data_IF_399400686194
#
_entry.id   IF_399400686194
#
_cell.length_a   1.000
_cell.length_b   1.000
_cell.length_c   1.000
_cell.angle_alpha   90.00
_cell.angle_beta   90.00
_cell.angle_gamma   90.00
#
_symmetry.space_group_name_H-M   'P 1'
#
loop_
_entity.id
_entity.type
_entity.pdbx_description
1 polymer ?
#
# COMPACT_ATOMS: atom_id res chain seq x y z
N UNK A 1 -1.87 -25.83 -34.94
CA UNK A 1 -3.22 -26.73 -34.55
C UNK A 1 -3.85 -25.96 -33.57
N UNK A 2 -4.59 -26.54 -33.09
CA UNK A 2 -5.27 -25.52 -31.77
C UNK A 2 -4.66 -26.14 -30.78
N UNK A 3 -3.93 -27.47 -30.61
CA UNK A 3 -2.68 -28.51 -29.79
C UNK A 3 -1.76 -27.51 -29.21
N UNK A 4 -1.43 -26.72 -30.05
CA UNK A 4 0.15 -26.17 -30.21
C UNK A 4 -0.20 -25.16 -28.92
N UNK A 5 -1.64 -24.16 -28.88
CA UNK A 5 -1.88 -23.33 -28.01
C UNK A 5 -1.72 -23.46 -26.40
N UNK A 6 -1.88 -24.89 -26.51
CA UNK A 6 -1.25 -25.00 -24.68
C UNK A 6 -0.96 -25.53 -24.63
N UNK A 7 0.69 -26.15 -25.34
CA UNK A 7 1.79 -26.76 -25.10
C UNK A 7 2.62 -25.98 -25.58
N UNK A 8 2.76 -24.67 -25.96
CA UNK A 8 4.26 -23.75 -26.31
C UNK A 8 4.33 -23.08 -25.22
N UNK A 9 5.18 -22.91 -24.64
CA UNK A 9 5.89 -21.48 -24.07
C UNK A 9 5.86 -20.09 -24.31
N UNK A 10 5.42 -19.10 -24.15
CA UNK A 10 5.93 -17.55 -24.34
C UNK A 10 6.63 -17.29 -25.39
N UNK A 11 7.93 -17.94 -25.40
CA UNK A 11 8.76 -17.91 -26.14
C UNK A 11 8.75 -18.19 -27.64
N UNK A 12 8.10 -19.24 -27.95
CA UNK A 12 7.45 -19.31 -28.95
C UNK A 12 6.49 -19.18 -29.43
N UNK A 13 5.73 -19.04 -28.33
CA UNK A 13 3.96 -18.60 -29.08
C UNK A 13 4.32 -17.26 -29.44
N UNK A 14 4.88 -16.32 -28.48
CA UNK A 14 4.50 -14.06 -28.71
C UNK A 14 6.22 -14.22 -28.63
N UNK A 15 7.35 -14.61 -29.46
CA UNK A 15 8.59 -13.82 -29.38
C UNK A 15 8.64 -12.39 -28.98
N UNK A 16 8.07 -11.59 -29.01
CA UNK A 16 7.76 -10.26 -29.06
C UNK A 16 8.21 -9.82 -27.51
N UNK A 17 6.68 -10.59 -27.08
CA UNK A 17 6.09 -10.09 -25.66
C UNK A 17 7.51 -11.03 -24.91
N UNK A 18 7.80 -12.19 -25.26
CA UNK A 18 9.19 -12.35 -24.38
C UNK A 18 10.48 -11.85 -24.40
N UNK A 19 10.56 -10.94 -25.70
CA UNK A 19 11.89 -10.42 -25.92
C UNK A 19 11.32 -8.84 -24.40
N UNK A 20 10.12 -8.39 -24.70
CA UNK A 20 10.14 -7.07 -23.59
C UNK A 20 10.25 -7.89 -22.10
N UNK A 21 9.35 -9.53 -21.62
CA UNK A 21 9.84 -9.88 -20.51
C UNK A 21 10.94 -10.06 -20.02
N UNK A 22 11.97 -10.58 -21.01
CA UNK A 22 13.55 -10.87 -20.84
C UNK A 22 14.55 -9.74 -20.43
N UNK A 23 14.03 -8.51 -21.32
CA UNK A 23 14.79 -7.02 -20.81
C UNK A 23 14.49 -6.30 -19.72
N UNK A 24 13.15 -6.89 -19.03
CA UNK A 24 13.04 -6.62 -17.78
C UNK A 24 13.53 -7.16 -16.64
N UNK A 25 13.67 -8.21 -17.10
CA UNK A 25 14.28 -9.44 -16.05
C UNK A 25 15.46 -9.16 -16.06
N UNK A 26 16.24 -8.47 -17.28
CA UNK A 26 17.50 -8.00 -17.41
C UNK A 26 18.00 -6.82 -16.42
N UNK A 27 16.94 -6.26 -16.82
CA UNK A 27 16.59 -4.79 -15.83
C UNK A 27 17.06 -4.68 -14.33
N UNK A 28 15.69 -5.69 -14.36
CA UNK A 28 16.06 -5.54 -12.44
C UNK A 28 16.76 -6.48 -11.87
N UNK A 29 17.76 -7.13 -12.87
CA UNK A 29 18.97 -7.99 -12.27
C UNK A 29 19.98 -7.18 -12.37
N UNK A 30 20.38 -5.80 -13.63
CA UNK A 30 21.45 -5.26 -13.39
C UNK A 30 21.40 -3.69 -12.92
N UNK A 31 20.20 -3.52 -12.12
CA UNK A 31 19.59 -2.05 -11.68
C UNK A 31 19.18 -2.24 -9.90
N UNK A 32 19.67 -1.44 -9.32
CA UNK A 32 19.56 -1.18 -7.82
C UNK A 32 17.67 -0.62 -8.25
N UNK A 33 17.18 -1.52 -7.06
CA UNK A 33 15.28 -0.83 -6.88
C UNK A 33 15.92 -0.09 -6.13
N UNK A 34 15.22 1.33 -5.59
CA UNK A 34 14.89 2.11 -4.49
C UNK A 34 13.28 2.73 -4.64
N UNK A 35 12.68 2.44 -5.31
CA UNK A 35 11.40 2.98 -5.16
C UNK A 35 10.83 1.85 -4.79
N UNK A 36 10.49 3.09 -3.28
CA UNK A 36 9.88 2.33 -1.70
C UNK A 36 8.76 1.89 -1.64
N UNK A 37 8.00 2.04 -2.96
CA UNK A 37 6.89 1.17 -3.31
C UNK A 37 6.71 -0.48 -4.21
N UNK A 38 8.27 -1.11 -4.82
CA UNK A 38 8.08 -2.19 -5.25
C UNK A 38 9.26 -2.75 -4.91
N UNK A 39 8.71 -3.99 -4.91
CA UNK A 39 9.95 -5.09 -3.85
C UNK A 39 9.80 -6.70 -5.33
N UNK A 40 10.92 -7.53 -5.07
CA UNK A 40 10.91 -8.66 -5.56
C UNK A 40 10.06 -9.88 -5.13
N UNK A 41 9.26 -10.33 -5.72
CA UNK A 41 8.46 -11.50 -5.46
C UNK A 41 9.56 -12.50 -5.76
N UNK A 42 9.13 -13.82 -5.00
CA UNK A 42 9.96 -14.63 -5.34
C UNK A 42 9.41 -15.90 -5.98
N UNK A 43 9.67 -16.50 -6.96
CA UNK A 43 9.51 -17.62 -7.99
C UNK A 43 8.24 -18.25 -7.56
N UNK A 44 8.24 -18.96 -6.07
CA UNK A 44 6.61 -19.59 -6.09
C UNK A 44 5.42 -18.45 -6.02
N UNK A 45 5.84 -17.41 -5.73
CA UNK A 45 4.87 -16.23 -5.65
C UNK A 45 4.17 -16.31 -7.25
N UNK A 46 5.30 -15.91 -8.02
CA UNK A 46 5.03 -15.74 -9.59
C UNK A 46 4.56 -17.13 -10.37
N UNK A 47 5.10 -18.07 -9.98
CA UNK A 47 4.49 -19.00 -10.57
C UNK A 47 3.11 -19.55 -10.12
N UNK A 48 2.57 -19.38 -8.85
CA UNK A 48 1.39 -19.37 -8.49
C UNK A 48 0.74 -18.25 -9.36
N UNK A 49 0.96 -17.49 -9.47
CA UNK A 49 0.13 -15.87 -10.21
C UNK A 49 -0.24 -16.38 -11.59
N UNK A 50 0.81 -17.63 -12.42
CA UNK A 50 0.65 -17.79 -13.54
C UNK A 50 -0.02 -19.49 -13.68
N UNK A 51 -0.58 -19.42 -12.55
CA UNK A 51 -0.91 -20.61 -12.57
C UNK A 51 -2.71 -20.83 -13.16
N UNK A 52 -2.86 -22.05 -13.52
CA UNK A 52 -4.43 -22.47 -14.14
C UNK A 52 -5.97 -21.63 -13.32
N UNK A 53 -5.44 -21.39 -12.17
CA UNK A 53 -6.19 -20.67 -11.47
C UNK A 53 -6.52 -19.21 -12.39
N UNK A 54 -6.22 -19.18 -12.98
CA UNK A 54 -6.75 -17.90 -13.83
C UNK A 54 -7.82 -18.37 -14.58
N UNK A 55 -8.04 -19.44 -14.91
CA UNK A 55 -9.12 -19.59 -15.90
C UNK A 55 -10.48 -19.97 -15.05
N UNK A 56 -10.39 -19.93 -13.68
CA UNK A 56 -11.68 -20.21 -12.85
C UNK A 56 -12.55 -19.04 -12.42
N UNK A 57 -13.61 -18.53 -12.57
CA UNK A 57 -14.73 -17.83 -12.30
C UNK A 57 -15.31 -18.55 -11.02
N UNK A 58 -15.26 -17.27 -9.93
CA UNK A 58 -15.48 -17.66 -8.54
C UNK A 58 -16.27 -15.78 -7.84
N UNK A 59 -17.05 -15.81 -8.52
CA UNK A 59 -18.11 -14.66 -7.53
C UNK A 59 -18.30 -15.20 -6.63
N UNK A 60 -18.58 -14.61 -5.63
CA UNK A 60 -18.86 -14.57 -4.32
C UNK A 60 -17.82 -15.03 -3.09
N UNK A 61 -18.05 -16.14 -2.34
CA UNK A 61 -16.94 -15.90 -1.01
C UNK A 61 -16.92 -17.82 -0.65
N UNK A 62 -15.62 -18.15 -0.40
CA UNK A 62 -15.83 -19.68 0.36
C UNK A 62 -17.12 -20.59 0.60
N UNK A 63 -17.33 -21.47 0.07
CA UNK A 63 -18.98 -22.22 -0.01
C UNK A 63 -19.85 -21.50 -0.12
N UNK A 64 -19.80 -20.29 -0.62
CA UNK A 64 -21.17 -19.74 -1.15
C UNK A 64 -20.94 -18.89 -2.53
N UNK A 65 -20.23 -20.01 -3.13
CA UNK A 65 -19.89 -18.91 -4.66
C UNK A 65 -21.07 -19.27 -5.27
N UNK A 66 -21.33 -18.94 -6.66
CA UNK A 66 -21.92 -18.74 -7.77
C UNK A 66 -21.70 -19.31 -8.93
N UNK A 67 -20.90 -20.00 -8.59
CA UNK A 67 -20.63 -20.79 -9.76
C UNK A 67 -19.96 -21.91 -9.40
N UNK A 68 -20.66 -23.39 -10.09
CA UNK A 68 -19.71 -24.52 -9.40
C UNK A 68 -18.20 -25.09 -9.92
N UNK A 69 -17.78 -25.73 -9.17
CA UNK A 69 -16.13 -26.19 -9.63
C UNK A 69 -15.63 -25.22 -8.69
N UNK A 70 -16.04 -24.81 -7.25
CA UNK A 70 -15.06 -23.92 -6.94
C UNK A 70 -14.18 -24.42 -5.67
N UNK A 71 -14.32 -25.75 -5.40
CA UNK A 71 -13.57 -26.74 -4.80
C UNK A 71 -12.28 -25.97 -4.25
N UNK A 72 -11.53 -26.30 -4.75
CA UNK A 72 -9.90 -25.94 -5.00
C UNK A 72 -9.69 -24.43 -5.09
N UNK A 73 -10.20 -23.22 -5.40
CA UNK A 73 -10.03 -22.10 -5.01
C UNK A 73 -10.65 -21.24 -3.93
N UNK A 74 -11.64 -22.58 -3.61
CA UNK A 74 -11.97 -22.50 -1.98
C UNK A 74 -10.86 -22.12 -0.97
N UNK A 75 -10.36 -23.74 -1.39
CA UNK A 75 -9.16 -24.12 -0.14
C UNK A 75 -8.15 -22.99 -0.37
N UNK A 76 -7.28 -21.99 -1.58
CA UNK A 76 -6.66 -21.06 -1.69
C UNK A 76 -7.00 -20.51 -1.61
N UNK A 77 -8.26 -19.67 -1.13
CA UNK A 77 -8.83 -18.59 -0.45
C UNK A 77 -8.82 -18.93 1.07
N UNK A 78 -9.31 -19.93 1.50
CA UNK A 78 -9.23 -19.71 2.98
C UNK A 78 -7.53 -20.23 3.53
N UNK A 79 -6.74 -20.88 2.92
CA UNK A 79 -5.05 -20.78 3.40
C UNK A 79 -5.09 -19.57 3.37
N UNK A 80 -5.21 -18.71 2.60
CA UNK A 80 -4.79 -17.26 2.38
C UNK A 80 -5.27 -16.27 3.37
N UNK A 81 -6.51 -16.72 3.58
CA UNK A 81 -7.12 -15.88 4.95
C UNK A 81 -7.21 -16.27 6.38
N UNK A 82 -6.43 -18.04 6.37
CA UNK A 82 -6.06 -18.34 7.71
C UNK A 82 -4.56 -17.55 8.16
N UNK A 83 -3.76 -17.50 6.80
CA UNK A 83 -2.36 -17.28 6.95
C UNK A 83 -2.37 -15.61 7.00
N UNK A 84 -2.91 -15.06 6.85
CA UNK A 84 -3.37 -13.45 7.01
C UNK A 84 -3.66 -12.76 8.55
N UNK A 85 -4.75 -13.91 8.74
CA UNK A 85 -5.52 -13.74 9.85
C UNK A 85 -4.21 -14.08 11.20
N UNK A 86 -3.53 -14.88 10.97
CA UNK A 86 -2.49 -15.73 11.91
C UNK A 86 -1.64 -14.22 11.65
N UNK A 87 -1.09 -13.78 10.31
CA UNK A 87 0.11 -12.95 10.56
C UNK A 87 0.15 -11.62 10.99
N UNK A 88 -1.45 -10.72 10.83
CA UNK A 88 -1.59 -9.34 11.43
C UNK A 88 -2.20 -9.37 12.58
N UNK A 89 -2.71 -11.07 12.96
CA UNK A 89 -3.50 -10.93 14.81
C UNK A 89 -4.75 -10.34 14.11
N UNK A 90 -5.50 -10.36 13.36
CA UNK A 90 -7.39 -9.69 12.93
C UNK A 90 -7.88 -11.34 13.06
N UNK A 91 -9.18 -10.82 13.24
CA UNK A 91 -10.53 -11.71 13.46
C UNK A 91 -10.83 -12.27 11.81
N UNK A 92 -10.76 -11.24 11.12
CA UNK A 92 -11.37 -11.04 10.09
C UNK A 92 -10.66 -10.46 8.41
N UNK A 93 -10.64 -10.68 7.45
CA UNK A 93 -9.94 -10.60 6.54
C UNK A 93 -10.66 -10.65 5.26
N UNK A 94 -10.89 -9.69 4.37
CA UNK A 94 -11.03 -9.75 2.60
C UNK A 94 -10.00 -9.94 2.17
N UNK A 95 -10.17 -10.77 1.40
CA UNK A 95 -8.61 -10.93 0.05
C UNK A 95 -8.81 -10.99 -1.30
N UNK A 96 -10.01 -9.84 -1.50
CA UNK A 96 -10.55 -9.42 -3.21
C UNK A 96 -10.79 -8.83 -3.64
N UNK A 97 -10.46 -7.38 -2.93
CA UNK A 97 -9.85 -6.60 -3.67
C UNK A 97 -8.70 -6.51 -4.60
N UNK A 98 -9.36 -5.79 -6.25
CA UNK A 98 -7.80 -6.30 -6.58
C UNK A 98 -6.62 -5.27 -6.67
N UNK A 99 -6.98 -4.21 -5.58
CA UNK A 99 -5.94 -3.05 -5.44
C UNK A 99 -6.02 -2.32 -4.55
N UNK A 100 -5.16 -1.69 -4.26
CA UNK A 100 -5.43 -0.88 -2.68
C UNK A 100 -6.27 0.38 -2.84
N UNK A 101 -6.48 0.86 -4.14
CA UNK A 101 -7.12 1.90 -4.24
C UNK A 101 -8.35 1.06 -4.05
N UNK A 102 -9.14 -0.12 -4.82
CA UNK A 102 -10.09 -0.44 -4.34
C UNK A 102 -10.79 -1.26 -3.34
N UNK A 103 -9.49 -1.43 -2.53
CA UNK A 103 -9.80 -1.82 -0.94
C UNK A 103 -10.52 -0.35 0.05
N UNK A 104 -9.73 0.70 -0.50
CA UNK A 104 -10.03 1.65 0.10
C UNK A 104 -11.38 1.83 -0.43
N UNK A 105 -11.77 2.23 -1.19
CA UNK A 105 -13.25 2.49 -1.96
C UNK A 105 -14.46 1.60 -1.45
N UNK A 106 -13.70 -0.07 -1.39
CA UNK A 106 -14.61 -0.93 -0.76
C UNK A 106 -15.18 -0.54 0.42
N UNK A 107 -14.32 0.19 1.39
CA UNK A 107 -14.45 0.37 2.89
C UNK A 107 -15.38 1.99 3.00
N UNK A 108 -15.54 2.69 1.75
CA UNK A 108 -15.83 4.27 1.62
C UNK A 108 -17.13 3.42 1.04
N UNK A 109 -17.29 2.89 -0.01
CA UNK A 109 -18.65 2.47 -0.49
C UNK A 109 -19.20 1.63 1.35
N UNK A 110 -19.00 0.81 2.00
CA UNK A 110 -19.68 0.34 2.94
C UNK A 110 -20.02 1.14 4.34
N UNK A 111 -19.13 2.20 4.13
CA UNK A 111 -19.06 3.04 5.62
C UNK A 111 -19.76 4.42 5.40
N UNK A 112 -19.47 5.04 4.00
CA UNK A 112 -19.99 6.51 3.78
C UNK A 112 -20.71 6.51 2.98
N UNK A 113 -21.34 7.68 2.76
CA UNK A 113 -22.24 8.03 2.05
C UNK A 113 -21.72 9.09 0.86
N UNK A 114 -21.66 9.40 -0.16
CA UNK A 114 -21.16 10.65 -1.61
C UNK A 114 -21.34 11.76 -0.06
N UNK A 115 -20.76 13.16 -0.38
CA UNK A 115 -20.72 14.41 0.72
C UNK A 115 -20.28 14.14 1.83
N UNK A 116 -20.11 12.68 2.33
CA UNK A 116 -19.68 12.69 3.87
C UNK A 116 -17.82 13.52 3.69
N UNK A 117 -17.89 13.96 4.94
CA UNK A 117 -16.65 14.41 5.48
C UNK A 117 -15.66 13.48 5.58
N UNK A 118 -14.30 13.41 4.80
CA UNK A 118 -13.50 12.36 5.59
C UNK A 118 -12.02 13.36 5.30
N UNK A 119 -11.30 13.00 6.94
CA UNK A 119 -9.71 13.87 6.79
C UNK A 119 -8.99 12.80 6.96
N UNK A 120 -8.16 13.92 5.54
CA UNK A 120 -6.55 12.38 4.95
C UNK A 120 -5.61 12.98 4.92
N UNK A 121 -3.83 12.18 5.36
CA UNK A 121 -2.50 13.43 4.90
C UNK A 121 -3.54 13.74 3.37
N UNK A 122 -2.83 15.01 3.35
CA UNK A 122 -2.29 16.01 1.74
C UNK A 122 -1.08 15.29 1.12
N UNK A 123 -1.43 15.33 -0.02
CA UNK A 123 0.16 14.25 -0.95
C UNK A 123 1.44 15.17 -0.48
N UNK A 124 0.98 16.55 -0.40
CA UNK A 124 2.43 17.12 0.26
C UNK A 124 3.07 16.31 1.15
N UNK A 125 2.06 16.40 1.77
CA UNK A 125 2.69 15.72 3.27
C UNK A 125 3.06 14.05 3.01
N UNK A 126 2.99 13.19 2.32
CA UNK A 126 3.25 12.15 1.80
C UNK A 126 1.63 11.24 1.85
N UNK A 127 1.07 11.61 1.81
CA UNK A 127 -0.35 10.94 1.78
C UNK A 127 -0.87 10.21 0.22
N UNK A 128 -1.25 9.33 0.41
CA UNK A 128 -2.04 8.93 -0.93
C UNK A 128 -2.85 9.39 -2.09
N UNK A 129 -2.94 8.93 -2.84
CA UNK A 129 -4.14 9.65 -3.78
C UNK A 129 -5.69 9.35 -2.72
N UNK A 130 -5.82 7.92 -2.87
CA UNK A 130 -7.40 7.82 -1.91
C UNK A 130 -7.46 8.14 -0.69
N UNK A 131 -6.65 9.19 -0.23
CA UNK A 131 -6.66 9.54 1.17
C UNK A 131 -7.90 11.02 1.35
N UNK A 132 -8.22 11.19 -0.25
CA UNK A 132 -9.24 12.64 -0.46
C UNK A 132 -8.16 13.83 -1.42
N UNK A 133 -7.37 13.15 -2.29
CA UNK A 133 -6.60 14.28 -2.84
C UNK A 133 -7.68 14.79 -4.48
N UNK A 134 -7.90 15.59 -4.76
CA UNK A 134 -8.94 16.26 -5.44
C UNK A 134 -8.86 15.53 -6.87
N UNK A 135 -7.97 15.01 -7.71
CA UNK A 135 -8.12 14.02 -8.64
C UNK A 135 -8.43 12.62 -8.74
N UNK A 136 -8.48 12.45 -7.08
CA UNK A 136 -8.79 11.03 -7.39
C UNK A 136 -10.54 10.70 -6.60
N UNK A 137 -10.97 9.62 -7.09
CA UNK A 137 -12.34 9.61 -6.47
C UNK A 137 -12.46 9.92 -5.17
N UNK A 138 -11.90 10.14 -4.21
CA UNK A 138 -12.12 10.16 -3.00
C UNK A 138 -12.16 11.20 -2.60
N UNK A 139 -11.38 12.19 -3.30
CA UNK A 139 -11.47 13.97 -3.69
C UNK A 139 -12.59 14.76 -4.50
N UNK A 140 -13.22 13.80 -5.18
CA UNK A 140 -14.29 13.89 -6.26
C UNK A 140 -15.78 13.71 -5.55
N UNK A 141 -15.90 12.39 -4.58
CA UNK A 141 -17.18 12.14 -4.21
C UNK A 141 -17.16 12.59 -2.42
N UNK A 142 -16.38 12.94 -1.56
CA UNK A 142 -16.06 13.20 -0.40
C UNK A 142 -15.59 14.94 -0.11
N UNK A 143 -16.14 15.46 1.14
CA UNK A 143 -15.80 16.64 1.05
C UNK A 143 -14.92 16.19 2.21
N UNK A 144 -12.79 16.25 1.69
CA UNK A 144 -12.12 15.64 1.62
C UNK A 144 -11.00 16.94 2.98
N UNK A 145 -11.22 16.89 3.64
CA UNK A 145 -10.53 17.91 4.71
C UNK A 145 -8.86 17.23 4.46
N UNK A 146 -7.79 18.09 4.56
CA UNK A 146 -6.24 17.09 4.87
C UNK A 146 -5.32 18.02 5.96
N UNK A 147 -5.07 16.82 6.87
CA UNK A 147 -4.32 17.59 7.38
C UNK A 147 -2.59 17.01 6.81
N UNK A 148 -1.70 17.90 7.72
CA UNK A 148 -0.25 17.96 7.14
C UNK A 148 0.76 18.04 7.99
N UNK A 149 1.66 17.85 8.49
CA UNK A 149 3.08 18.06 9.13
C UNK A 149 3.27 19.27 9.27
N UNK A 150 4.43 19.06 11.05
CA UNK A 150 4.78 20.42 11.42
C UNK A 150 6.04 21.25 10.36
N UNK A 151 5.67 22.44 10.50
CA UNK A 151 6.50 23.63 9.60
C UNK A 151 7.74 24.17 10.16
N UNK A 152 7.89 24.05 11.41
CA UNK A 152 8.29 24.59 11.96
C UNK A 152 9.21 23.67 13.44
N UNK A 153 10.14 23.97 14.25
CA UNK A 153 10.32 23.28 15.11
C UNK A 153 11.69 22.24 15.46
N UNK A 154 11.29 21.58 16.79
CA UNK A 154 12.30 20.52 16.23
C UNK A 154 11.13 18.93 15.82
N UNK A 155 10.47 19.54 15.55
CA UNK A 155 9.16 18.04 15.47
C UNK A 155 8.76 18.40 13.85
N UNK A 156 9.81 19.42 13.27
CA UNK A 156 9.52 19.71 12.00
C UNK A 156 9.69 18.50 10.85
N UNK A 157 8.22 18.46 10.03
CA UNK A 157 8.03 17.58 8.88
C UNK A 157 7.58 16.01 9.34
N UNK A 158 7.31 15.85 11.04
CA UNK A 158 6.57 14.92 11.48
C UNK A 158 4.67 15.18 11.62
N UNK A 159 4.14 14.51 11.72
CA UNK A 159 3.04 14.47 11.36
C UNK A 159 2.58 16.08 12.91
N UNK A 160 1.91 16.07 12.56
CA UNK A 160 0.82 17.41 13.45
C UNK A 160 -0.62 17.04 14.12
N UNK A 161 -0.28 16.14 14.61
CA UNK A 161 -1.60 15.39 15.81
C UNK A 161 -2.53 16.69 16.38
N UNK A 162 -1.85 17.72 16.55
CA UNK A 162 -2.76 18.78 16.93
C UNK A 162 -3.62 19.29 16.02
N UNK A 163 -2.84 19.96 14.83
CA UNK A 163 -3.89 19.80 13.44
C UNK A 163 -4.92 18.99 13.39
N UNK A 164 -4.65 17.53 13.26
CA UNK A 164 -5.27 16.40 13.35
C UNK A 164 -6.59 16.28 14.02
N UNK A 165 -6.29 16.71 15.39
CA UNK A 165 -7.61 17.00 16.75
C UNK A 165 -8.10 18.07 16.15
N UNK A 166 -7.82 19.26 15.88
CA UNK A 166 -8.10 20.40 15.15
C UNK A 166 -9.59 20.24 14.69
N UNK A 167 -9.00 20.09 13.36
CA UNK A 167 -9.33 19.91 11.97
C UNK A 167 -10.78 18.40 12.20
N UNK A 168 -10.55 17.52 13.08
CA UNK A 168 -11.82 16.49 13.29
C UNK A 168 -12.14 17.33 14.01
N UNK A 169 -12.24 17.76 15.16
CA UNK A 169 -13.37 18.81 15.74
C UNK A 169 -13.50 19.63 15.20
N UNK A 170 -13.26 20.41 13.96
CA UNK A 170 -14.07 21.63 13.49
C UNK A 170 -14.68 20.54 12.34
N UNK A 171 -14.44 19.99 11.99
CA UNK A 171 -14.93 19.09 10.21
C UNK A 171 -15.95 18.49 10.48
N UNK A 172 -15.68 17.29 11.95
CA UNK A 172 -16.47 16.23 12.18
C UNK A 172 -16.37 15.38 11.38
N UNK A 173 -15.59 15.31 10.63
CA UNK A 173 -15.70 13.96 9.84
C UNK A 173 -16.22 12.35 9.83
N UNK A 174 -16.79 11.66 9.12
CA UNK A 174 -17.57 10.44 9.57
C UNK A 174 -16.21 9.68 9.49
N UNK A 175 -15.06 10.17 9.05
CA UNK A 175 -13.94 8.99 8.69
C UNK A 175 -12.55 9.69 8.69
N UNK A 176 -11.71 8.72 10.08
CA UNK A 176 -10.21 9.80 9.62
C UNK A 176 -9.60 8.77 8.82
N UNK A 177 -8.34 9.25 8.33
CA UNK A 177 -7.28 8.02 7.44
C UNK A 177 -6.16 8.29 7.79
N UNK A 178 -5.28 7.16 8.14
CA UNK A 178 -4.59 7.55 8.40
C UNK A 178 -3.21 6.41 7.72
N UNK A 179 -1.95 6.56 7.77
CA UNK A 179 -1.26 5.89 6.53
C UNK A 179 -0.43 7.00 5.32
N UNK A 180 0.10 6.32 4.83
CA UNK A 180 1.16 7.24 4.15
C UNK A 180 2.18 6.47 2.91
N UNK A 181 2.40 7.53 1.67
CA UNK A 181 3.10 6.85 0.61
C UNK A 181 4.50 7.11 0.77
N UNK A 182 4.28 8.50 1.31
CA UNK A 182 6.32 9.05 1.41
C UNK A 182 6.27 9.37 3.10
N UNK A 183 5.93 8.87 4.29
CA UNK A 183 6.14 8.66 5.61
C UNK A 183 7.16 8.35 6.23
N UNK A 184 8.67 8.63 6.19
CA UNK A 184 9.28 7.64 7.07
C UNK A 184 9.29 7.16 8.34
N UNK A 185 8.86 7.64 9.20
CA UNK A 185 8.56 8.05 10.74
C UNK A 185 7.60 6.72 11.09
N UNK A 186 7.62 6.44 12.18
CA UNK A 186 6.52 6.01 13.26
C UNK A 186 5.32 6.21 13.48
N UNK A 187 4.06 5.89 12.82
CA UNK A 187 3.08 6.48 12.75
C UNK A 187 1.94 6.22 14.41
N UNK A 188 1.86 6.98 15.52
CA UNK A 188 1.11 6.47 16.12
C UNK A 188 -0.92 6.20 16.48
N UNK A 189 -0.38 5.17 15.76
CA UNK A 189 -2.26 4.58 16.00
C UNK A 189 -3.22 4.81 16.64
N UNK A 190 -2.86 5.01 17.94
CA UNK A 190 -3.32 5.14 19.72
C UNK A 190 -3.84 6.75 18.83
N UNK A 191 -3.42 7.20 19.12
CA UNK A 191 -3.54 8.58 19.14
C UNK A 191 -4.44 9.03 17.99
N UNK A 192 -4.14 9.09 16.64
CA UNK A 192 -4.97 8.27 15.97
C UNK A 192 -6.33 8.00 16.32
N UNK A 193 -6.66 7.05 16.95
CA UNK A 193 -8.05 6.48 17.57
C UNK A 193 -8.47 7.34 18.42
N UNK A 194 -7.82 8.23 19.00
CA UNK A 194 -7.88 8.62 20.90
C UNK A 194 -8.93 9.85 19.96
N UNK A 195 -8.29 10.56 18.63
CA UNK A 195 -9.16 11.16 17.79
C UNK A 195 -10.22 11.49 17.34
N UNK A 196 -9.96 10.20 16.43
CA UNK A 196 -11.43 9.14 16.04
C UNK A 196 -12.61 9.43 16.66
N UNK A 197 -12.86 8.68 17.92
CA UNK A 197 -13.42 8.18 18.82
C UNK A 197 -13.84 9.72 19.39
N UNK A 198 -12.78 11.16 19.68
CA UNK A 198 -13.63 12.32 20.11
C UNK A 198 -14.85 12.99 18.90
N UNK A 199 -14.61 12.33 17.93
CA UNK A 199 -15.60 12.92 17.14
C UNK A 199 -16.63 12.12 16.25
N UNK A 200 -16.68 10.44 16.50
CA UNK A 200 -17.30 9.33 16.68
C UNK A 200 -17.06 9.04 15.22
N UNK A 201 -16.16 9.48 14.87
CA UNK A 201 -15.54 8.99 13.39
C UNK A 201 -14.66 7.10 13.16
N UNK A 202 -14.76 6.95 11.77
CA UNK A 202 -14.47 5.51 11.57
C UNK A 202 -12.99 6.01 11.72
N UNK A 203 -12.14 5.40 11.94
CA UNK A 203 -10.76 5.06 12.15
C UNK A 203 -10.38 4.12 11.17
N UNK A 204 -9.99 4.65 9.80
CA UNK A 204 -9.36 3.53 8.97
C UNK A 204 -7.85 3.89 9.01
N UNK A 205 -7.17 3.07 8.64
CA UNK A 205 -5.79 2.88 8.07
C UNK A 205 -4.81 2.03 7.04
N UNK A 206 -4.46 2.85 6.34
CA UNK A 206 -3.74 2.32 5.22
C UNK A 206 -2.74 2.02 5.17
N UNK A 207 -1.88 0.72 5.80
CA UNK A 207 -0.78 0.67 5.86
C UNK A 207 0.29 -0.04 5.09
N UNK A 208 -0.30 0.04 3.70
CA UNK A 208 0.49 -0.38 2.13
C UNK A 208 1.95 -0.30 2.15
N UNK A 209 2.47 0.75 2.58
CA UNK A 209 3.37 0.95 2.72
C UNK A 209 4.56 -0.15 3.77
N UNK A 210 3.71 0.01 5.15
CA UNK A 210 4.46 -0.51 6.39
C UNK A 210 3.93 -2.40 6.74
N UNK A 211 3.08 -2.76 5.92
CA UNK A 211 2.32 -4.10 6.02
C UNK A 211 3.53 -5.64 6.46
N UNK A 212 4.88 -5.21 5.39
CA UNK A 212 6.13 -5.76 5.58
C UNK A 212 6.62 -5.80 6.76
N UNK A 213 6.99 -4.67 7.02
CA UNK A 213 7.19 -4.25 8.47
C UNK A 213 6.79 -4.51 9.64
N UNK A 214 4.92 -4.45 9.47
CA UNK A 214 4.09 -4.85 10.74
C UNK A 214 4.45 -6.54 10.39
N UNK A 215 4.27 -7.20 9.84
CA UNK A 215 4.61 -8.67 9.77
C UNK A 215 5.99 -9.35 10.04
N UNK A 216 7.09 -8.35 9.95
CA UNK A 216 8.15 -8.48 10.42
C UNK A 216 8.16 -8.14 11.82
N UNK A 217 7.43 -7.51 12.33
CA UNK A 217 7.30 -7.30 13.72
C UNK A 217 8.38 -6.09 14.34
N UNK A 218 8.59 -5.11 13.26
CA UNK A 218 9.78 -3.87 13.08
C UNK A 218 8.89 -2.74 12.75
N UNK A 219 7.31 -2.52 13.11
CA UNK A 219 6.56 -1.34 13.00
C UNK A 219 5.55 -1.71 13.91
N UNK A 220 4.88 -0.97 14.59
CA UNK A 220 3.01 -1.06 15.00
C UNK A 220 2.07 -1.44 14.21
N UNK A 221 1.95 -2.80 15.03
CA UNK A 221 0.56 -3.14 14.27
C UNK A 221 -0.58 -2.15 14.37
N UNK A 222 -1.50 -1.85 13.42
CA UNK A 222 -2.95 -1.05 13.41
C UNK A 222 -3.47 -1.70 13.93
N UNK A 223 -4.06 -2.93 13.99
CA UNK A 223 -5.04 -3.91 14.14
C UNK A 223 -6.02 -3.69 15.30
N UNK A 224 -5.20 -3.02 16.38
CA UNK A 224 -5.67 -3.34 17.87
C UNK A 224 -6.65 -1.50 18.03
N UNK A 225 -6.18 -0.65 17.30
CA UNK A 225 -6.42 0.76 17.20
C UNK A 225 -7.60 0.63 15.96
N UNK A 226 -7.52 1.00 15.02
CA UNK A 226 -8.28 0.73 13.69
C UNK A 226 -9.16 -0.35 13.54
N UNK A 227 -10.39 0.73 12.79
CA UNK A 227 -11.96 -0.20 13.02
C UNK A 227 -11.42 -0.82 11.50
N UNK A 228 -10.89 -0.35 10.37
CA UNK A 228 -10.23 -1.23 9.63
C UNK A 228 -9.22 -0.81 9.10
N UNK A 229 -8.83 -1.71 8.87
CA UNK A 229 -7.03 -1.53 7.77
C UNK A 229 -6.93 -1.95 6.22
N UNK A 230 -6.48 -1.44 5.76
CA UNK A 230 -6.28 -1.53 4.12
C UNK A 230 -4.82 -1.70 4.16
N UNK A 231 -4.34 -2.82 3.21
CA UNK A 231 -3.00 -2.83 2.95
C UNK A 231 -3.09 -3.36 1.53
N UNK A 232 -1.75 -2.72 0.36
CA UNK A 232 -1.59 -3.78 -0.71
C UNK A 232 -0.61 -4.57 -0.52
N UNK A 233 0.11 -5.95 -0.80
CA UNK A 233 0.26 -6.87 -0.86
C UNK A 233 2.27 -6.99 -1.65
N UNK A 234 2.00 -5.81 -2.45
CA UNK A 234 3.10 -5.98 -3.40
C UNK A 234 4.28 -5.50 -2.98
N UNK A 235 4.11 -4.46 -1.84
CA UNK A 235 4.96 -3.64 -1.35
C UNK A 235 6.26 -3.80 -0.30
N UNK A 236 6.62 -3.71 1.03
CA UNK A 236 6.97 -4.31 2.16
C UNK A 236 6.62 -5.80 2.05
N UNK A 237 5.89 -5.73 1.95
CA UNK A 237 5.51 -7.87 1.97
C UNK A 237 5.40 -8.32 1.14
N UNK A 238 5.82 -7.99 -0.22
CA UNK A 238 6.75 -8.46 -1.09
C UNK A 238 5.82 -10.18 -1.79
N UNK A 239 4.86 -9.42 -1.96
CA UNK A 239 3.85 -10.36 -2.39
C UNK A 239 3.23 -10.58 -3.83
N UNK A 240 2.69 -10.70 -4.14
CA UNK A 240 1.59 -10.50 -5.81
C UNK A 240 1.04 -9.00 -5.90
N UNK A 241 0.74 -7.98 -6.53
CA UNK A 241 -0.07 -7.18 -6.68
C UNK A 241 -1.74 -7.14 -6.25
N UNK A 242 -1.64 -6.87 -5.33
CA UNK A 242 -3.35 -6.66 -4.92
C UNK A 242 -3.61 -6.25 -3.39
N UNK A 243 -4.87 -6.34 -2.72
CA UNK A 243 -4.96 -6.01 -1.78
C UNK A 243 -5.73 -6.92 -0.91
N UNK A 244 -5.90 -6.01 0.60
CA UNK A 244 -6.48 -6.72 1.50
C UNK A 244 -7.04 -5.97 2.55
N UNK A 245 -8.43 -6.11 3.23
CA UNK A 245 -9.16 -5.26 4.16
C UNK A 245 -8.76 -6.62 5.58
N UNK A 246 -8.47 -5.56 6.50
CA UNK A 246 -8.78 -6.49 7.95
C UNK A 246 -9.50 -5.45 8.62
N UNK A 247 -10.12 -6.57 9.77
CA UNK A 247 -10.78 -5.76 11.01
C UNK A 247 -10.81 -6.99 11.88
N UNK A 248 -11.23 -6.56 13.23
CA UNK A 248 -11.99 -7.12 14.25
C UNK A 248 -13.07 -6.88 14.77
N UNK A 249 -14.18 -6.44 13.65
CA UNK A 249 -15.44 -5.78 13.75
C UNK A 249 -16.22 -6.39 13.14
N UNK A 250 -17.16 -7.72 13.14
CA UNK A 250 -17.89 -8.20 12.79
C UNK A 250 -18.76 -7.87 11.78
N UNK A 251 -19.30 -6.70 12.15
CA UNK A 251 -20.76 -6.01 11.83
C UNK A 251 -19.62 -5.19 10.30
N UNK A 252 -18.76 -4.56 10.80
CA UNK A 252 -18.03 -4.29 9.74
C UNK A 252 -17.16 -4.58 8.77
N UNK A 253 -17.12 -6.30 9.05
CA UNK A 253 -16.71 -7.24 8.11
C UNK A 253 -17.83 -7.73 7.13
N UNK A 254 -19.32 -7.84 7.77
CA UNK A 254 -20.57 -8.07 6.74
C UNK A 254 -20.83 -7.02 6.04
N UNK A 255 -20.30 -5.70 6.50
CA UNK A 255 -20.72 -4.51 5.22
C UNK A 255 -19.55 -4.48 4.42
N UNK A 256 -18.34 -4.86 4.79
CA UNK A 256 -17.19 -4.91 3.65
C UNK A 256 -16.96 -5.92 3.00
N UNK A 257 -17.71 -6.88 3.06
CA UNK A 257 -17.68 -8.17 2.52
C UNK A 257 -18.96 -7.50 1.11
N UNK A 258 -20.01 -7.20 1.56
CA UNK A 258 -21.14 -7.12 0.77
C UNK A 258 -20.99 -5.42 -0.55
N UNK A 259 -19.68 -5.14 -0.15
CA UNK A 259 -19.28 -3.92 -0.91
C UNK A 259 -18.07 -3.81 -1.66
N UNK A 260 -17.43 -5.00 -1.11
CA UNK A 260 -16.20 -5.74 -2.46
C UNK A 260 -17.34 -6.53 -3.16
N UNK A 261 -17.91 -7.42 -2.97
CA UNK A 261 -18.67 -8.29 -3.74
C UNK A 261 -20.52 -8.08 -3.22
N UNK A 262 -20.85 -8.22 -4.01
CA UNK A 262 -21.36 -7.33 -5.79
C UNK A 262 -21.09 -6.36 -5.52
N UNK A 263 -20.91 -5.12 -4.50
CA UNK A 263 -20.94 -3.84 -4.66
C UNK A 263 -20.21 -3.19 -5.57
N UNK A 264 -18.82 -3.44 -5.50
CA UNK A 264 -18.07 -3.26 -6.39
C UNK A 264 -17.23 -3.54 -7.23
N UNK A 265 -17.06 -4.90 -7.54
CA UNK A 265 -16.01 -6.01 -8.14
C UNK A 265 -16.88 -7.21 -8.10
N UNK A 266 -16.98 -7.96 -9.25
CA UNK A 266 -17.66 -9.32 -9.64
C UNK A 266 -16.27 -10.37 -9.31
N UNK A 267 -16.27 -11.19 -10.21
CA UNK A 267 -15.17 -12.39 -10.22
C UNK A 267 -14.18 -12.23 -9.53
N UNK A 268 -13.03 -12.47 -8.49
CA UNK A 268 -12.27 -12.35 -7.68
C UNK A 268 -11.25 -13.04 -8.67
N UNK A 269 -10.01 -12.60 -8.32
CA UNK A 269 -8.55 -12.69 -9.26
C UNK A 269 -7.92 -14.12 -8.38
N UNK A 270 -8.57 -15.04 -8.51
CA UNK A 270 -8.35 -16.33 -7.65
C UNK A 270 -6.68 -17.27 -8.08
N UNK A 271 -5.75 -16.66 -9.23
CA UNK A 271 -4.76 -17.26 -9.07
C UNK A 271 -3.58 -16.02 -8.24
N UNK A 272 -4.18 -14.89 -8.29
CA UNK A 272 -3.35 -13.45 -7.64
C UNK A 272 -3.49 -14.12 -6.05
N UNK A 273 -4.98 -14.76 -5.79
CA UNK A 273 -5.21 -15.17 -4.19
C UNK A 273 -4.50 -15.87 -4.10
N UNK A 274 -4.53 -17.01 -4.88
CA UNK A 274 -3.24 -18.39 -4.28
C UNK A 274 -1.99 -17.87 -4.54
N UNK A 275 -1.33 -16.64 -5.39
CA UNK A 275 -0.38 -16.21 -5.09
C UNK A 275 -0.21 -15.57 -3.64
N UNK A 276 -1.18 -14.88 -2.97
CA UNK A 276 -0.55 -14.22 -1.90
C UNK A 276 -1.14 -15.39 -0.35
N UNK A 277 -1.65 -16.31 -0.87
CA UNK A 277 -1.65 -17.72 0.00
C UNK A 277 0.14 -17.83 -0.07
N UNK A 278 0.72 -18.02 -1.25
CA UNK A 278 2.37 -18.32 -0.95
C UNK A 278 2.89 -17.07 -0.11
N UNK A 279 2.92 -15.83 -0.58
CA UNK A 279 3.02 -14.68 -0.05
C UNK A 279 3.56 -14.81 1.70
N UNK A 280 1.87 -14.83 1.79
CA UNK A 280 1.79 -14.81 3.88
C UNK A 280 2.71 -16.02 4.62
N UNK A 281 2.30 -17.31 3.95
CA UNK A 281 3.22 -18.45 4.33
C UNK A 281 4.71 -17.71 4.08
N UNK A 282 5.04 -17.47 2.85
CA UNK A 282 6.39 -16.81 3.88
C UNK A 282 6.95 -15.75 4.63
N UNK A 283 5.98 -14.93 5.00
CA UNK A 283 5.76 -13.91 5.67
C UNK A 283 5.66 -14.56 6.99
N UNK A 284 4.67 -15.39 6.99
CA UNK A 284 5.01 -16.28 8.79
C UNK A 284 6.45 -16.81 8.83
N UNK A 285 7.26 -16.90 7.82
CA UNK A 285 8.36 -17.82 8.61
C UNK A 285 9.66 -16.39 9.06
N UNK A 286 10.55 -16.97 10.24
CA UNK A 286 11.30 -16.47 10.95
C UNK A 286 12.25 -15.50 10.07
N UNK A 287 12.74 -16.25 8.66
CA UNK A 287 13.76 -15.54 7.86
C UNK A 287 13.24 -13.83 7.81
N UNK A 288 11.30 -13.70 7.35
CA UNK A 288 11.03 -12.96 6.67
C UNK A 288 10.86 -11.69 7.66
N UNK A 289 11.21 -12.29 9.08
CA UNK A 289 11.65 -11.30 10.23
C UNK A 289 12.79 -10.52 10.49
N UNK A 290 13.93 -11.26 9.90
CA UNK A 290 15.39 -11.13 10.07
C UNK A 290 15.54 -10.55 8.45
N UNK A 291 15.02 -10.59 7.31
CA UNK A 291 14.85 -9.85 6.14
C UNK A 291 14.37 -8.09 6.61
N UNK A 292 13.16 -8.02 7.31
CA UNK A 292 12.63 -6.74 7.57
C UNK A 292 13.84 -6.01 8.32
N UNK A 293 14.16 -6.86 9.32
CA UNK A 293 15.20 -5.99 10.24
C UNK A 293 16.19 -5.37 9.46
N UNK A 294 16.75 -6.46 8.58
CA UNK A 294 18.05 -5.74 7.46
C UNK A 294 17.50 -4.47 6.42
N UNK A 295 16.11 -4.45 6.04
CA UNK A 295 15.58 -3.69 5.51
C UNK A 295 15.50 -2.01 6.20
N UNK A 296 15.27 -2.24 7.29
CA UNK A 296 15.59 -0.57 8.28
C UNK A 296 16.78 -0.32 8.72
N UNK A 297 17.70 -1.56 8.92
CA UNK A 297 19.15 -1.25 9.48
C UNK A 297 19.59 -0.39 8.22
N UNK A 298 19.38 -1.10 6.95
CA UNK A 298 20.10 -0.61 5.57
C UNK A 298 19.36 0.73 5.09
N UNK A 299 17.96 1.22 5.67
CA UNK A 299 17.74 2.65 5.37
C UNK A 299 18.39 2.87 6.60
N UNK A 300 18.46 3.11 7.81
CA UNK A 300 18.69 4.33 8.60
C UNK A 300 20.51 4.23 8.09
N UNK A 301 21.52 3.06 7.35
CA UNK A 301 22.51 3.46 7.08
C UNK A 301 22.43 4.61 6.09
N UNK A 302 21.56 4.07 4.98
CA UNK A 302 21.82 5.38 3.86
C UNK A 302 21.46 6.54 4.62
N UNK A 303 20.22 6.96 5.17
CA UNK A 303 19.76 8.02 5.79
C UNK A 303 21.20 8.92 6.19
N UNK A 304 21.89 8.00 7.32
CA UNK A 304 22.82 8.47 7.67
C UNK A 304 24.03 9.45 7.20
N UNK A 305 24.58 7.99 5.98
CA UNK A 305 25.48 8.27 5.46
C UNK A 305 25.29 9.63 4.29
N UNK A 306 23.94 10.01 3.66
CA UNK A 306 23.43 11.21 2.97
C UNK A 306 23.50 12.48 3.86
N UNK A 307 22.95 12.13 5.57
CA UNK A 307 23.05 13.56 5.81
C UNK A 307 24.44 13.84 6.15
N UNK A 308 25.65 12.67 6.39
CA UNK A 308 27.32 13.04 6.89
C UNK A 308 27.69 13.33 5.62
N UNK A 309 26.82 13.17 4.10
CA UNK A 309 27.49 13.88 2.70
C UNK A 309 26.85 15.57 3.08
N UNK A 310 26.22 15.91 3.33
CA UNK A 310 25.62 16.93 3.62
C UNK A 310 24.14 17.35 2.88
N UNK A 311 23.46 16.14 2.50
CA UNK A 311 21.88 16.19 2.20
C UNK A 311 21.12 16.64 3.38
N UNK A 312 19.90 16.88 3.23
CA UNK A 312 18.96 17.29 3.88
C UNK A 312 18.23 16.18 4.15
N UNK A 313 17.31 14.89 5.26
CA UNK A 313 16.66 13.92 5.21
C UNK A 313 15.29 14.80 5.54
N UNK A 314 14.50 14.35 5.19
CA UNK A 314 13.02 15.07 5.82
C UNK A 314 12.53 14.19 6.69
N UNK A 315 11.63 14.87 7.83
CA UNK A 315 11.78 14.24 8.83
C UNK A 315 12.94 13.89 9.43
N UNK A 316 14.30 14.55 9.49
CA UNK A 316 15.14 14.25 10.56
C UNK A 316 15.75 12.45 10.48
N UNK A 317 15.77 11.53 9.37
CA UNK A 317 15.94 10.40 9.67
C UNK A 317 14.76 9.44 9.18
N UNK A 318 14.52 7.90 9.39
CA UNK A 318 14.12 7.42 8.93
C UNK A 318 13.50 5.95 10.14
N UNK A 319 12.23 5.46 10.56
CA UNK A 319 12.45 4.18 11.38
C UNK A 319 11.33 2.99 10.38
N UNK A 320 11.36 3.52 8.98
CA UNK A 320 10.82 2.49 7.93
C UNK A 320 11.87 2.06 6.70
N UNK A 321 11.71 1.74 6.09
CA UNK A 321 12.04 1.49 4.46
C UNK A 321 12.48 2.42 3.81
N UNK A 322 11.31 4.11 3.91
CA UNK A 322 11.51 4.73 3.45
C UNK A 322 12.37 6.29 3.68
N UNK A 323 13.51 6.28 2.43
CA UNK A 323 14.44 7.51 2.95
C UNK A 323 13.93 8.38 1.94
N UNK A 324 13.73 9.75 2.71
CA UNK A 324 13.08 10.81 2.05
C UNK A 324 14.13 12.08 1.78
N UNK A 325 14.50 12.51 0.64
CA UNK A 325 15.57 13.50 0.77
C UNK A 325 14.93 14.88 0.42
N UNK A 326 15.22 15.66 1.03
CA UNK A 326 15.28 17.09 0.34
C UNK A 326 16.72 17.39 -0.72
N UNK A 327 16.22 17.63 -2.20
CA UNK A 327 17.24 17.98 -2.77
C UNK A 327 17.36 19.55 -2.70
N UNK A 328 16.31 20.32 -2.12
CA UNK A 328 16.45 21.94 -2.38
C UNK A 328 17.53 22.52 -1.86
N UNK A 329 18.49 22.10 -0.96
CA UNK A 329 19.72 22.58 -0.51
C UNK A 329 20.71 22.57 -1.59
N UNK A 330 20.97 21.38 -2.41
CA UNK A 330 21.57 21.63 -3.53
C UNK A 330 21.48 21.89 -4.88
N UNK A 331 19.98 22.81 -4.83
CA UNK A 331 19.54 23.03 -5.82
C UNK A 331 19.22 22.28 -7.82
N UNK A 332 18.95 21.12 -6.33
CA UNK A 332 18.21 20.34 -7.72
C UNK A 332 16.43 19.73 -7.11
N UNK A 333 16.03 19.39 -8.07
CA UNK A 333 14.99 18.92 -8.57
C UNK A 333 14.79 17.19 -8.44
N UNK A 334 13.52 16.50 -8.08
CA UNK A 334 13.33 15.59 -8.07
C UNK A 334 13.22 15.03 -9.57
N UNK A 335 12.99 15.42 -10.24
CA UNK A 335 12.52 15.41 -12.19
C UNK A 335 14.27 15.10 -12.89
N UNK A 336 14.66 16.29 -12.28
CA UNK A 336 16.49 16.27 -12.62
C UNK A 336 17.15 14.78 -11.56
N UNK A 337 17.17 14.28 -10.53
CA UNK A 337 17.60 13.89 -9.50
C UNK A 337 17.04 12.09 -10.52
N UNK A 338 15.85 11.98 -10.53
CA UNK A 338 14.98 10.81 -10.85
C UNK A 338 16.01 9.99 -12.34
N UNK A 339 16.37 11.01 -13.43
CA UNK A 339 16.49 10.84 -14.63
C UNK A 339 18.47 11.16 -14.57
N UNK A 340 19.44 11.44 -13.60
CA UNK A 340 20.49 11.22 -13.34
C UNK A 340 20.51 9.89 -12.80
N UNK A 341 19.92 9.42 -11.64
CA UNK A 341 19.74 8.24 -11.04
C UNK A 341 19.78 7.21 -11.95
N UNK A 342 18.64 6.91 -12.88
CA UNK A 342 18.65 6.34 -13.57
C UNK A 342 19.66 5.91 -14.83
N UNK A 343 20.30 6.58 -15.34
CA UNK A 343 21.40 6.70 -15.82
C UNK A 343 22.65 6.32 -15.72
N UNK A 344 22.46 6.01 -14.20
CA UNK A 344 23.42 5.01 -13.54
C UNK A 344 23.26 3.71 -12.60
N UNK A 345 22.03 3.24 -13.20
CA UNK A 345 21.19 2.02 -13.09
C UNK A 345 20.83 1.88 -11.50
N UNK A 346 19.98 3.04 -11.20
CA UNK A 346 19.27 3.43 -9.82
C UNK A 346 18.07 3.63 -10.07
N UNK A 347 16.96 2.88 -10.05
CA UNK A 347 15.26 2.97 -9.91
C UNK A 347 14.88 3.66 -8.95
N UNK A 348 14.83 5.07 -8.91
CA UNK A 348 13.85 5.72 -7.95
C UNK A 348 12.75 6.43 -8.26
N UNK A 349 11.86 7.53 -7.46
CA UNK A 349 10.92 8.18 -7.62
C UNK A 349 10.93 9.31 -6.93
N UNK A 350 10.59 10.32 -7.94
CA UNK A 350 10.17 11.54 -7.02
C UNK A 350 8.72 12.17 -5.80
N UNK A 351 9.35 12.66 -5.41
CA UNK A 351 8.16 13.03 -4.27
C UNK A 351 8.18 14.49 -4.19
N UNK A 352 6.74 15.11 -4.24
CA UNK A 352 7.01 16.80 -3.60
C UNK A 352 7.37 16.28 -1.63
N UNK A 353 8.06 17.33 -1.31
CA UNK A 353 8.39 17.75 -0.13
C UNK A 353 7.60 18.53 0.95
N UNK A 354 6.79 17.93 2.19
CA UNK A 354 6.12 19.05 2.91
C UNK A 354 6.90 20.53 3.02
N UNK A 355 5.75 21.40 2.44
CA UNK A 355 6.21 22.93 2.94
C UNK A 355 7.47 23.50 2.18
N UNK A 356 7.46 23.39 0.77
CA UNK A 356 8.12 24.89 0.08
C UNK A 356 6.86 25.61 -0.99
N UNK A 357 6.50 26.44 0.29
CA UNK A 357 5.56 27.28 -0.12
C UNK A 357 5.84 29.00 -1.21
N UNK A 358 7.29 28.64 -1.42
CA UNK A 358 8.31 29.56 -2.49
C UNK A 358 8.23 29.03 -3.91
N UNK A 359 8.21 27.66 -4.10
CA UNK A 359 9.02 27.58 -5.75
C UNK A 359 7.55 26.16 -5.95
N UNK A 360 6.66 26.03 -5.88
CA UNK A 360 5.85 25.31 -6.15
C UNK A 360 4.98 26.27 -7.43
N UNK A 361 6.13 26.06 -8.55
CA UNK A 361 5.43 26.10 -9.91
C UNK A 361 5.62 24.68 -10.69
N UNK A 362 5.03 23.77 -10.10
CA UNK A 362 4.69 22.69 -10.33
C UNK A 362 4.05 22.41 -11.86
N UNK A 363 4.54 22.31 -13.06
CA UNK A 363 3.36 22.42 -13.90
C UNK A 363 2.94 20.59 -13.72
N UNK A 364 2.32 20.71 -13.28
CA UNK A 364 1.09 19.36 -13.02
C UNK A 364 0.53 19.38 -14.71
N UNK A 365 0.52 19.66 -15.61
CA UNK A 365 0.08 19.26 -16.71
C UNK A 365 -0.02 17.88 -17.06
N UNK A 366 -1.14 17.46 -16.41
CA UNK A 366 -1.41 15.91 -17.18
C UNK A 366 -2.06 16.67 -18.08
N UNK A 367 -1.99 16.46 -19.55
CA UNK A 367 -2.49 16.11 -21.05
C UNK A 367 -2.56 15.15 -21.34
#
# INVERSE_FOLDING_TARGET
MISDLFTKGIKEADPEVYGTLSRELERQQNQIELIASENIASRSILNAQGSVMTNKYAEGYPGKRYYGGCEFVDQAEEIALERVKKLFNCKFANLQPHSGAQANQAVFLALLQPHDTILGMSLASGGHLTHGAKPNLSGKWFNAVQYGVKKDGNDKDLIDYDEVEALALEHKPKMIIAGASAYPRTIDWKKFREIADKVGAYFLVDMAHYSGLVAGKQYPNPIEHAHVVTSTTHKTLRGARSAMILTNHEDLYKKINSAVFPGLQGGPLMHVIAARAVCFGEALKPEFEEYIKNVIASAKVMAKILVDRGFRIVTGGTDSHIVWLDLTPKGLTGDKAEKILEEVGLACNKNAIPVSYTHLTLPTRYR
#
